data_IF_879511402981
#
_entry.id   IF_879511402981
#
_cell.length_a   1.000
_cell.length_b   1.000
_cell.length_c   1.000
_cell.angle_alpha   90.00
_cell.angle_beta   90.00
_cell.angle_gamma   90.00
#
_symmetry.space_group_name_H-M   'P 1'
#
loop_
_entity.id
_entity.type
_entity.pdbx_description
1 polymer ?
#
# COMPACT_ATOMS: atom_id res chain seq x y z
N UNK A 1 2.12 1.76 -5.04
CA UNK A 1 1.79 2.76 -6.13
C UNK A 1 0.10 2.28 -6.31
N UNK A 2 -0.80 2.54 -5.80
CA UNK A 2 -2.12 2.01 -6.07
C UNK A 2 -3.06 3.18 -6.92
N UNK A 3 -2.54 4.28 -6.70
CA UNK A 3 -3.15 5.40 -7.46
C UNK A 3 -3.49 5.26 -8.63
N UNK A 4 -4.81 5.79 -9.72
CA UNK A 4 -5.08 5.29 -10.72
C UNK A 4 -4.05 6.15 -12.18
N UNK A 5 -3.50 7.20 -11.11
CA UNK A 5 -2.00 7.88 -11.69
C UNK A 5 -1.10 7.26 -12.05
N UNK A 6 -0.64 6.84 -10.93
CA UNK A 6 0.16 6.11 -10.94
C UNK A 6 0.75 4.43 -11.27
N UNK A 7 -0.58 4.11 -11.40
CA UNK A 7 -1.01 2.68 -12.12
C UNK A 7 -0.89 3.07 -14.33
N UNK A 8 -1.48 4.04 -14.70
CA UNK A 8 -1.63 4.67 -15.79
C UNK A 8 -0.34 5.09 -16.36
N UNK A 9 0.98 5.40 -15.44
CA UNK A 9 1.87 5.62 -15.52
C UNK A 9 2.82 4.56 -15.51
N UNK A 10 2.51 3.44 -14.88
CA UNK A 10 3.55 2.09 -14.99
C UNK A 10 3.15 1.26 -16.34
N UNK A 11 1.87 1.15 -16.42
CA UNK A 11 1.21 0.60 -17.42
C UNK A 11 1.90 1.52 -18.62
N UNK A 12 2.04 2.64 -18.62
CA UNK A 12 2.34 3.42 -20.26
C UNK A 12 3.98 2.76 -20.32
N UNK A 13 5.16 2.91 -19.13
CA UNK A 13 5.88 2.56 -18.98
C UNK A 13 6.67 1.11 -19.50
N UNK A 14 5.44 0.40 -18.66
CA UNK A 14 5.97 -1.51 -18.82
C UNK A 14 6.10 -1.84 -20.09
N UNK A 15 7.46 -2.69 -20.23
CA UNK A 15 7.49 -3.42 -21.66
C UNK A 15 6.78 -4.70 -22.15
N UNK A 16 6.16 -5.08 -22.85
CA UNK A 16 5.91 -6.39 -23.02
C UNK A 16 7.07 -7.32 -23.46
N UNK A 17 7.42 -8.39 -22.31
CA UNK A 17 8.11 -9.59 -22.45
C UNK A 17 7.27 -10.93 -22.39
N UNK A 18 7.42 -11.64 -23.48
CA UNK A 18 7.07 -12.61 -22.97
C UNK A 18 5.21 -12.80 -22.34
N UNK A 19 4.03 -12.01 -23.05
CA UNK A 19 3.26 -11.78 -22.94
C UNK A 19 2.85 -11.65 -21.05
N UNK A 20 4.12 -11.02 -20.68
CA UNK A 20 3.94 -10.41 -19.27
C UNK A 20 4.52 -8.79 -19.30
N UNK A 21 3.76 -8.12 -18.61
CA UNK A 21 4.33 -6.64 -18.43
C UNK A 21 5.54 -6.38 -17.39
N UNK A 22 6.51 -5.96 -18.03
CA UNK A 22 7.94 -5.52 -17.15
C UNK A 22 8.47 -4.43 -16.69
N UNK A 23 9.16 -3.62 -16.13
CA UNK A 23 10.00 -2.63 -16.04
C UNK A 23 11.18 -2.73 -15.49
N UNK A 24 12.18 -2.71 -16.09
CA UNK A 24 13.57 -3.08 -15.49
C UNK A 24 13.96 -1.58 -14.44
N UNK A 25 15.15 -1.84 -13.95
CA UNK A 25 15.55 -1.12 -13.08
C UNK A 25 16.10 0.47 -13.51
N UNK A 26 16.65 0.56 -14.50
CA UNK A 26 16.85 2.04 -15.37
C UNK A 26 15.67 2.64 -15.53
N UNK A 27 14.57 2.15 -16.37
CA UNK A 27 13.15 2.23 -16.41
C UNK A 27 12.29 2.85 -15.42
N UNK A 28 12.91 2.28 -13.81
CA UNK A 28 11.94 2.49 -12.48
C UNK A 28 12.72 4.19 -12.03
N UNK A 29 14.75 4.08 -12.69
CA UNK A 29 14.73 5.14 -11.86
C UNK A 29 14.59 6.69 -13.10
N UNK A 30 14.17 6.28 -13.98
CA UNK A 30 13.97 7.49 -15.19
C UNK A 30 12.38 7.99 -14.56
N UNK A 31 11.64 7.38 -13.69
CA UNK A 31 10.09 7.72 -13.78
C UNK A 31 10.63 9.17 -12.50
N UNK A 32 9.78 10.53 -13.71
CA UNK A 32 9.88 11.56 -12.98
C UNK A 32 8.64 11.29 -11.91
N UNK A 33 9.23 11.52 -10.81
CA UNK A 33 7.60 11.83 -9.34
C UNK A 33 7.45 13.12 -9.24
N UNK A 34 6.46 13.48 -8.91
CA UNK A 34 6.09 14.84 -8.34
C UNK A 34 7.12 14.97 -7.00
N UNK A 35 7.97 15.89 -6.69
CA UNK A 35 8.51 16.10 -5.18
C UNK A 35 7.68 17.26 -4.52
N UNK A 36 6.44 17.22 -3.81
CA UNK A 36 6.13 18.08 -3.28
C UNK A 36 7.30 18.56 -1.86
N UNK A 37 6.71 19.90 -1.60
CA UNK A 37 7.57 20.80 -0.72
C UNK A 37 7.79 19.53 0.46
N UNK A 38 8.73 20.01 1.49
CA UNK A 38 9.19 19.26 2.86
C UNK A 38 8.19 19.46 3.68
N UNK A 39 7.74 20.63 3.68
CA UNK A 39 6.65 20.99 5.17
C UNK A 39 5.44 20.54 4.56
N UNK A 40 4.99 20.05 3.64
CA UNK A 40 3.80 19.10 2.96
C UNK A 40 4.53 17.33 3.42
N UNK A 41 5.36 17.27 2.82
CA UNK A 41 5.88 15.91 3.20
C UNK A 41 5.89 15.59 5.16
N UNK A 42 6.06 15.93 5.54
CA UNK A 42 6.31 16.30 6.83
C UNK A 42 5.31 15.90 7.25
N UNK A 43 4.38 16.84 6.83
CA UNK A 43 2.84 16.83 7.43
C UNK A 43 1.86 15.60 7.03
N UNK A 44 2.16 15.04 5.90
CA UNK A 44 1.86 14.07 5.67
C UNK A 44 1.94 12.57 6.58
N UNK A 45 3.70 12.91 6.69
CA UNK A 45 3.91 11.91 7.84
C UNK A 45 3.48 11.22 8.81
N UNK A 46 3.14 12.53 9.58
CA UNK A 46 2.97 12.57 10.68
C UNK A 46 1.41 11.97 10.98
N UNK A 47 0.67 12.38 10.10
CA UNK A 47 -1.06 12.01 9.80
C UNK A 47 -1.00 10.28 9.72
N UNK A 48 -0.09 10.03 8.50
CA UNK A 48 0.00 8.71 8.50
C UNK A 48 0.13 7.74 9.42
N UNK A 49 1.36 8.03 10.04
CA UNK A 49 2.10 7.33 11.26
C UNK A 49 1.01 7.52 12.77
N UNK A 50 0.31 8.76 12.86
CA UNK A 50 -0.80 8.30 13.74
C UNK A 50 -1.82 7.44 13.59
N UNK A 51 -2.52 7.45 12.18
CA UNK A 51 -3.25 6.26 11.60
C UNK A 51 -2.76 4.89 11.62
N UNK A 52 -1.68 4.58 11.09
CA UNK A 52 -1.25 3.19 11.10
C UNK A 52 -1.30 2.90 13.15
N UNK A 53 -0.38 3.87 13.85
CA UNK A 53 -0.79 3.50 14.99
C UNK A 53 -2.08 3.25 15.70
N UNK A 54 -3.02 3.87 15.34
CA UNK A 54 -4.13 3.50 15.57
C UNK A 54 -5.08 2.08 14.82
N UNK A 55 -4.05 1.91 13.58
CA UNK A 55 -5.15 0.73 12.52
C UNK A 55 -4.15 -0.40 13.22
N UNK A 56 -3.22 -0.36 13.82
CA UNK A 56 -2.55 -1.63 14.58
C UNK A 56 -3.32 -1.90 15.54
N UNK A 57 -3.67 -0.67 16.24
CA UNK A 57 -4.43 -0.87 18.08
C UNK A 57 -6.23 -2.01 17.54
N UNK A 58 -6.33 -1.12 16.61
CA UNK A 58 -7.71 -1.79 16.54
C UNK A 58 -7.34 -3.47 15.84
N UNK A 59 -6.15 -3.43 15.34
CA UNK A 59 -5.93 -5.13 14.43
C UNK A 59 -5.54 -6.09 15.76
N UNK A 60 -4.87 -5.40 16.54
CA UNK A 60 -4.29 -6.27 17.91
C UNK A 60 -5.30 -6.47 18.88
N UNK A 61 -6.27 -5.48 19.02
CA UNK A 61 -7.29 -5.69 20.74
C UNK A 61 -8.51 -6.03 20.19
N UNK A 62 -9.16 -6.00 18.81
CA UNK A 62 -10.52 -5.52 18.06
C UNK A 62 -10.57 -6.97 17.04
N UNK A 63 -9.53 -6.73 15.68
CA UNK A 63 -10.03 -7.61 14.72
C UNK A 63 -9.45 -9.21 14.72
N UNK A 64 -8.01 -9.22 15.39
CA UNK A 64 -7.51 -10.21 15.92
C UNK A 64 -8.36 -11.42 16.75
N UNK A 65 -8.91 -10.95 18.30
CA UNK A 65 -9.78 -11.60 18.70
C UNK A 65 -11.12 -11.69 18.53
N UNK A 66 -11.85 -10.81 17.69
CA UNK A 66 -13.03 -11.10 17.27
C UNK A 66 -13.02 -12.29 15.99
N UNK A 67 -11.90 -12.22 15.39
CA UNK A 67 -11.43 -13.69 14.11
C UNK A 67 -11.12 -14.99 14.66
N UNK A 68 -10.32 -15.30 16.25
CA UNK A 68 -10.35 -15.70 16.48
C UNK A 68 -11.47 -16.73 17.18
N UNK A 69 -12.72 -16.04 18.22
CA UNK A 69 -13.45 -15.77 18.89
C UNK A 69 -14.78 -16.77 17.56
N UNK A 70 -14.77 -16.09 16.02
CA UNK A 70 -15.22 -16.59 15.22
C UNK A 70 -14.89 -18.12 14.46
N UNK A 71 -13.58 -18.33 14.70
CA UNK A 71 -13.29 -19.42 14.21
C UNK A 71 -13.84 -20.52 15.36
N UNK A 72 -13.49 -20.32 16.37
CA UNK A 72 -13.85 -21.15 17.67
C UNK A 72 -15.35 -22.04 17.39
N UNK A 73 -16.24 -20.45 17.20
CA UNK A 73 -17.63 -20.76 17.14
C UNK A 73 -18.06 -21.97 15.57
N UNK A 74 -17.32 -22.66 15.08
CA UNK A 74 -17.64 -23.29 14.08
C UNK A 74 -17.21 -24.53 14.03
N UNK A 75 -16.57 -24.89 15.29
CA UNK A 75 -16.33 -26.36 15.85
C UNK A 75 -17.12 -26.78 16.82
N UNK A 76 -18.13 -26.43 16.77
CA UNK A 76 -19.50 -26.74 17.77
C UNK A 76 -20.59 -27.21 17.31
N UNK A 77 -20.31 -28.60 16.06
CA UNK A 77 -21.26 -28.79 15.72
C UNK A 77 -20.00 -31.14 15.50
#
# INVERSE_FOLDING_TARGET
MNSEFMKKLLYNKAKNIVGMANINAKELEDFSIILPPIELQNKFAERIEKIEKLKFIISAIILKPYKSIKKKGVEKD
#
